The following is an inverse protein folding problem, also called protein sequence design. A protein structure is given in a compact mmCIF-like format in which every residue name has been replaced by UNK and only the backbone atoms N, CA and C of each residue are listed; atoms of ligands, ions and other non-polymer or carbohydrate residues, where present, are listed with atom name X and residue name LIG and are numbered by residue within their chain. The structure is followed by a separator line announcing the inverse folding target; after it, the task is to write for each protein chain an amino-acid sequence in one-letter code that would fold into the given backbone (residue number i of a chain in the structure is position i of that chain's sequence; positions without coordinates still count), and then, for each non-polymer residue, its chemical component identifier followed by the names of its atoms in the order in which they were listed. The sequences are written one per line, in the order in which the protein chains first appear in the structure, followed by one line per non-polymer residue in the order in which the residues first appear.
data_IF_098067239798
#
_entry.id   IF_098067239798
#
_cell.length_a   1.000
_cell.length_b   1.000
_cell.length_c   1.000
_cell.angle_alpha   90.00
_cell.angle_beta   90.00
_cell.angle_gamma   90.00
#
_symmetry.space_group_name_H-M   'P 1'
#
loop_
_entity.id
_entity.type
_entity.pdbx_description
1 polymer ?
#
# COMPACT_ATOMS: atom_id res chain seq x y z
N UNK A 1 -24.34 -4.92 -24.35
CA UNK A 1 -23.86 -4.24 -22.94
C UNK A 1 -21.97 -4.73 -23.26
N UNK A 2 -21.29 -3.82 -23.64
CA UNK A 2 -19.98 -4.06 -23.55
C UNK A 2 -19.27 -3.89 -22.36
N UNK A 3 -19.18 -4.87 -21.90
CA UNK A 3 -18.36 -5.57 -20.16
C UNK A 3 -16.59 -5.18 -20.65
N UNK A 4 -16.49 -4.10 -19.76
CA UNK A 4 -15.07 -3.50 -19.75
C UNK A 4 -14.52 -4.78 -19.14
N UNK A 5 -12.81 -5.39 -20.12
CA UNK A 5 -12.06 -6.29 -19.76
C UNK A 5 -11.76 -6.40 -18.40
N UNK A 6 -11.57 -7.49 -17.56
CA UNK A 6 -11.07 -7.83 -15.92
C UNK A 6 -9.63 -7.16 -16.17
N UNK A 7 -9.18 -6.37 -14.57
CA UNK A 7 -8.17 -6.13 -14.45
C UNK A 7 -7.38 -6.92 -14.24
N UNK A 8 -5.73 -6.94 -14.93
CA UNK A 8 -4.91 -8.45 -14.13
C UNK A 8 -4.19 -7.49 -13.14
N UNK A 9 -3.64 -8.07 -11.91
CA UNK A 9 -2.97 -7.98 -10.79
C UNK A 9 -1.29 -8.25 -11.16
N UNK A 10 -0.26 -7.58 -11.51
CA UNK A 10 0.81 -7.53 -11.95
C UNK A 10 1.64 -7.46 -10.37
N UNK A 11 1.65 -6.92 -9.44
CA UNK A 11 2.59 -6.47 -8.65
C UNK A 11 1.42 -6.22 -7.29
N UNK A 12 1.56 -6.51 -6.23
CA UNK A 12 1.16 -6.12 -5.18
C UNK A 12 2.14 -5.14 -3.86
N UNK A 13 1.97 -4.26 -3.98
CA UNK A 13 2.85 -4.38 -2.08
C UNK A 13 1.83 -3.83 -0.96
N UNK A 14 2.45 -3.68 -0.17
CA UNK A 14 2.01 -3.09 1.45
C UNK A 14 3.49 -2.65 1.90
N UNK A 15 2.64 -1.62 2.86
CA UNK A 15 3.43 -0.46 3.69
C UNK A 15 2.71 -0.29 5.13
N UNK A 16 3.66 -0.32 5.90
CA UNK A 16 3.53 -0.06 7.05
C UNK A 16 3.67 1.19 7.45
N UNK A 17 2.73 2.19 7.97
CA UNK A 17 3.14 3.51 8.20
C UNK A 17 2.48 4.18 9.60
N UNK A 18 3.51 4.76 9.61
CA UNK A 18 3.15 6.02 11.18
C UNK A 18 3.00 7.43 11.01
N UNK A 19 1.78 8.07 11.01
CA UNK A 19 1.83 9.36 10.87
C UNK A 19 1.98 10.17 12.31
N UNK A 20 2.47 11.03 12.07
CA UNK A 20 2.40 11.90 13.78
C UNK A 20 2.34 13.62 13.29
N UNK A 21 0.80 13.59 13.96
CA UNK A 21 0.57 15.01 13.44
C UNK A 21 0.56 16.07 14.90
N UNK A 22 1.21 16.88 14.57
CA UNK A 22 1.58 18.11 15.81
C UNK A 22 -0.06 18.95 15.30
N UNK A 23 -0.47 19.84 16.22
CA UNK A 23 -1.28 20.93 16.17
C UNK A 23 -0.82 22.32 15.67
N UNK A 24 -1.88 22.78 14.77
CA UNK A 24 -0.83 23.58 13.68
C UNK A 24 -0.54 24.87 14.48
N UNK A 25 -0.72 25.27 16.09
CA UNK A 25 0.17 26.39 16.24
C UNK A 25 1.31 26.09 16.83
N UNK A 26 1.48 24.97 17.16
CA UNK A 26 2.98 24.11 17.63
C UNK A 26 3.69 23.28 16.59
N UNK A 27 3.24 23.16 15.40
CA UNK A 27 3.85 22.75 14.23
C UNK A 27 4.88 23.24 13.52
N UNK A 28 6.33 22.93 13.88
CA UNK A 28 7.38 23.82 13.47
C UNK A 28 7.75 22.96 11.73
N UNK A 29 7.27 22.44 11.49
CA UNK A 29 6.87 22.01 9.98
C UNK A 29 5.85 21.89 8.86
N UNK A 30 5.42 21.08 7.97
CA UNK A 30 4.13 20.68 7.68
C UNK A 30 3.41 19.68 8.61
N UNK A 31 2.32 20.33 9.37
CA UNK A 31 2.23 19.42 10.30
C UNK A 31 1.79 18.42 10.91
N UNK A 32 1.85 17.01 9.82
CA UNK A 32 2.09 15.82 9.50
C UNK A 32 3.53 15.28 9.33
N UNK A 33 4.14 14.62 9.69
CA UNK A 33 5.35 13.59 9.57
C UNK A 33 4.73 12.34 9.60
N UNK A 34 5.08 11.76 8.28
CA UNK A 34 4.56 9.98 7.39
C UNK A 34 6.28 9.42 7.56
N UNK A 35 5.89 8.33 8.42
CA UNK A 35 7.80 7.61 7.82
C UNK A 35 7.01 6.00 7.65
N UNK A 36 7.32 5.36 7.01
CA UNK A 36 7.07 3.94 6.50
C UNK A 36 7.92 3.18 7.34
N UNK A 37 7.88 2.26 8.18
CA UNK A 37 8.52 1.48 9.24
C UNK A 37 8.90 0.15 8.20
N UNK A 38 8.07 -0.42 7.72
CA UNK A 38 8.02 -2.22 6.89
C UNK A 38 7.42 -1.77 5.67
N UNK A 39 8.03 -2.22 4.33
CA UNK A 39 7.57 -2.48 3.06
C UNK A 39 7.82 -3.76 2.79
N UNK A 40 7.00 -4.52 2.02
CA UNK A 40 6.41 -6.27 1.47
C UNK A 40 6.09 -5.81 -0.22
N UNK A 41 6.47 -6.58 -0.99
CA UNK A 41 5.79 -6.40 -2.01
C UNK A 41 6.67 -7.85 -2.60
N UNK A 42 5.42 -8.19 -4.02
CA UNK A 42 5.52 -9.40 -5.01
C UNK A 42 4.86 -9.84 -5.86
N UNK A 43 5.41 -9.87 -6.85
CA UNK A 43 5.05 -9.90 -8.10
C UNK A 43 3.51 -11.03 -8.24
N UNK A 44 2.83 -10.51 -8.59
CA UNK A 44 1.61 -11.65 -8.36
C UNK A 44 0.30 -11.79 -9.47
N UNK A 45 1.04 -11.94 -10.66
CA UNK A 45 0.68 -12.31 -12.08
C UNK A 45 -0.28 -13.51 -11.72
N UNK A 46 -1.45 -13.59 -11.86
CA UNK A 46 -2.90 -14.45 -11.85
C UNK A 46 -2.92 -15.48 -9.99
N UNK A 47 -2.27 -14.87 -9.35
CA UNK A 47 -2.72 -14.52 -7.80
C UNK A 47 -4.13 -14.11 -7.45
N UNK A 48 -4.79 -15.18 -6.87
CA UNK A 48 -5.79 -14.86 -6.22
C UNK A 48 -6.30 -14.10 -4.73
N UNK A 49 -4.87 -14.69 -3.97
CA UNK A 49 -4.77 -14.18 -2.59
C UNK A 49 -3.04 -13.75 -2.96
N UNK A 50 -2.92 -12.88 -1.63
CA UNK A 50 -1.21 -12.67 -1.44
C UNK A 50 -1.56 -12.87 0.21
N UNK A 51 -0.42 -13.12 1.17
CA UNK A 51 -0.01 -12.73 2.45
C UNK A 51 1.22 -11.98 2.28
N UNK A 52 1.20 -11.08 3.27
CA UNK A 52 2.64 -10.24 3.64
C UNK A 52 2.18 -10.27 5.55
N UNK A 53 3.78 -10.60 5.90
CA UNK A 53 4.15 -10.39 7.22
C UNK A 53 5.23 -9.08 7.19
N UNK A 54 4.41 -7.90 8.28
CA UNK A 54 4.93 -6.82 8.23
C UNK A 54 5.57 -6.45 10.16
N UNK A 55 6.58 -6.42 10.30
CA UNK A 55 6.84 -5.60 11.72
C UNK A 55 6.75 -4.69 12.13
N UNK A 56 6.37 -4.96 13.39
CA UNK A 56 6.33 -3.57 14.09
C UNK A 56 7.89 -3.16 14.32
N UNK A 57 8.34 -2.05 14.92
CA UNK A 57 9.60 -2.01 15.12
C UNK A 57 9.25 -2.13 17.17
N UNK A 58 10.19 -2.59 17.80
CA UNK A 58 10.24 -2.93 19.51
C UNK A 58 9.50 -1.58 20.11
N UNK A 59 10.04 -0.55 19.80
CA UNK A 59 9.53 0.34 20.44
C UNK A 59 8.13 1.74 19.54
N UNK A 60 7.97 0.93 18.56
CA UNK A 60 6.83 0.96 17.98
C UNK A 60 5.73 2.00 19.26
N UNK A 61 5.62 3.23 18.79
CA UNK A 61 4.45 3.84 20.28
C UNK A 61 2.79 3.37 19.56
N UNK A 62 2.44 3.33 20.63
CA UNK A 62 1.06 2.63 20.25
C UNK A 62 0.07 4.29 19.48
N UNK A 63 -1.04 3.43 18.84
CA UNK A 63 -1.99 4.85 18.51
C UNK A 63 -2.52 5.87 19.86
N UNK A 64 -2.51 6.86 19.75
CA UNK A 64 -2.96 7.81 20.48
C UNK A 64 -3.76 9.23 19.87
N UNK A 65 -4.35 9.58 20.31
CA UNK A 65 -4.92 11.58 19.86
C UNK A 65 -5.08 12.54 21.47
N UNK A 66 -4.22 13.48 21.20
CA UNK A 66 -4.39 14.40 22.22
C UNK A 66 -4.50 15.69 21.09
N UNK A 67 -5.20 16.66 21.82
CA UNK A 67 -5.22 18.51 21.58
C UNK A 67 -4.35 18.42 20.75
N UNK A 68 -2.88 18.25 21.15
CA UNK A 68 -1.43 18.91 21.09
C UNK A 68 -0.87 18.01 19.86
N UNK A 69 -0.63 16.61 20.04
CA UNK A 69 -0.41 15.46 19.06
C UNK A 69 -1.34 14.00 18.64
N UNK A 70 -1.10 13.86 17.54
CA UNK A 70 -1.94 12.60 17.32
C UNK A 70 -0.58 11.40 16.43
N UNK A 71 -0.67 10.34 16.88
CA UNK A 71 -0.10 9.67 16.09
C UNK A 71 -1.13 8.59 15.58
N UNK A 72 -1.07 7.78 13.97
CA UNK A 72 -1.90 7.09 13.87
C UNK A 72 -0.65 6.35 12.63
N UNK A 73 -1.60 4.75 12.36
CA UNK A 73 -0.74 4.16 12.07
C UNK A 73 -1.61 3.36 10.64
N UNK A 74 -1.24 3.03 9.78
CA UNK A 74 -1.93 2.96 8.39
C UNK A 74 -1.23 1.98 8.12
N UNK A 75 -1.93 0.99 6.67
CA UNK A 75 -1.11 0.05 5.73
C UNK A 75 -1.68 0.84 4.99
N UNK A 76 -0.47 1.07 3.74
CA UNK A 76 -0.98 1.70 2.41
C UNK A 76 -0.98 0.30 1.35
N UNK A 77 -1.96 0.19 0.92
CA UNK A 77 -1.66 -1.19 -0.20
C UNK A 77 -1.94 -0.70 -1.64
N UNK A 78 -1.10 -0.48 -2.52
CA UNK A 78 -0.46 -0.49 -3.68
C UNK A 78 -0.59 -1.67 -4.83
N UNK A 79 -1.85 -1.44 -5.92
CA UNK A 79 -1.91 -3.10 -6.70
C UNK A 79 -1.04 -1.71 -7.68
N UNK A 80 -0.46 -2.83 -8.69
CA UNK A 80 -0.24 -2.58 -10.03
C UNK A 80 -0.86 -3.41 -11.04
N UNK A 81 -1.66 -2.98 -12.00
CA UNK A 81 -2.56 -3.42 -12.58
C UNK A 81 -2.55 -3.21 -13.85
N UNK A 82 -3.34 -3.96 -14.91
CA UNK A 82 -3.93 -3.35 -16.37
C UNK A 82 -4.78 -4.27 -17.05
N UNK A 83 -5.18 -3.56 -17.67
CA UNK A 83 -6.62 -3.70 -18.54
C UNK A 83 -6.30 -4.95 -19.32
N UNK A 84 -6.84 -6.57 -19.06
CA UNK A 84 -6.45 -7.28 -20.28
C UNK A 84 -7.24 -7.16 -21.46
N UNK A 85 -6.10 -6.89 -22.52
CA UNK A 85 -6.65 -6.80 -24.03
C UNK A 85 -5.43 -6.57 -24.68
N UNK A 86 -4.05 -6.76 -24.18
CA UNK A 86 -2.93 -7.01 -25.13
C UNK A 86 -2.47 -8.56 -25.62
N UNK A 87 -3.41 -9.09 -26.60
CA UNK A 87 -3.21 -10.26 -27.15
C UNK A 87 -2.50 -11.48 -26.54
N UNK A 88 -2.98 -12.61 -25.61
CA UNK A 88 -2.76 -13.44 -25.62
C UNK A 88 -2.25 -14.47 -26.66
N UNK A 89 -1.10 -14.01 -27.65
CA UNK A 89 -0.86 -15.19 -28.52
C UNK A 89 -0.56 -16.31 -27.92
N UNK A 90 -1.05 -17.31 -28.18
CA UNK A 90 -0.65 -19.00 -27.81
C UNK A 90 1.08 -18.86 -28.35
N UNK A 91 1.87 -18.83 -27.55
CA UNK A 91 3.17 -19.34 -28.18
C UNK A 91 4.47 -18.23 -27.77
N UNK A 92 4.45 -17.08 -27.30
CA UNK A 92 5.71 -16.40 -26.65
C UNK A 92 5.91 -16.98 -25.20
N UNK A 93 6.86 -16.97 -24.81
CA UNK A 93 6.93 -17.03 -23.40
C UNK A 93 8.43 -15.52 -23.38
N UNK A 94 7.51 -14.26 -23.40
CA UNK A 94 8.79 -13.10 -23.58
C UNK A 94 8.31 -12.44 -22.20
N UNK A 95 9.69 -11.97 -21.83
CA UNK A 95 9.53 -11.35 -20.72
C UNK A 95 9.30 -9.67 -21.32
N UNK A 96 9.10 -9.48 -21.56
CA UNK A 96 8.86 -8.15 -22.83
C UNK A 96 7.89 -6.97 -21.38
N UNK A 97 8.28 -6.13 -21.39
CA UNK A 97 7.47 -4.81 -21.03
C UNK A 97 6.26 -4.92 -21.35
N UNK A 98 4.71 -5.02 -20.81
CA UNK A 98 4.09 -5.41 -21.60
C UNK A 98 3.23 -4.05 -22.14
N UNK A 99 2.93 -4.08 -23.33
CA UNK A 99 2.04 -3.37 -24.52
C UNK A 99 1.12 -3.39 -23.66
N UNK A 100 0.81 -2.29 -22.83
CA UNK A 100 -0.48 -2.23 -21.99
C UNK A 100 -0.81 -0.63 -21.14
N UNK A 101 -1.48 -0.18 -21.20
CA UNK A 101 -1.86 1.07 -19.93
C UNK A 101 -1.62 0.34 -18.61
N UNK A 102 -0.43 0.34 -17.64
CA UNK A 102 -0.49 -0.06 -16.67
C UNK A 102 -0.75 1.13 -15.46
N UNK A 103 -1.96 0.88 -14.46
CA UNK A 103 -2.44 1.82 -13.31
C UNK A 103 -2.36 0.97 -12.19
N UNK A 104 -1.85 2.07 -11.41
CA UNK A 104 -1.24 2.04 -9.81
C UNK A 104 -3.20 2.45 -8.75
N UNK A 105 -3.33 1.38 -8.17
CA UNK A 105 -4.37 1.47 -7.79
C UNK A 105 -3.99 1.64 -6.00
N UNK A 106 -4.03 2.45 -5.49
CA UNK A 106 -3.45 3.10 -3.99
C UNK A 106 -4.77 2.93 -3.19
N UNK A 107 -4.55 2.12 -1.60
CA UNK A 107 -5.65 2.39 -0.64
C UNK A 107 -4.67 2.55 0.82
N UNK A 108 -5.26 3.53 1.79
CA UNK A 108 -4.84 3.33 3.35
C UNK A 108 -5.53 3.16 3.71
N UNK A 109 -5.64 1.90 4.67
CA UNK A 109 -6.55 0.81 5.60
C UNK A 109 -5.71 1.48 7.26
N UNK A 110 -6.67 1.88 8.24
CA UNK A 110 -6.21 2.03 9.35
C UNK A 110 -6.17 1.32 10.06
N UNK A 111 -4.48 1.18 10.82
CA UNK A 111 -4.64 -0.10 11.88
C UNK A 111 -4.34 0.83 13.65
N UNK A 112 -5.11 0.18 14.07
CA UNK A 112 -4.75 0.33 15.74
C UNK A 112 -3.53 -0.65 16.45
N UNK A 113 -2.49 0.20 16.74
CA UNK A 113 -1.33 -0.30 17.42
C UNK A 113 -1.46 -0.11 18.75
N UNK A 114 -1.62 -1.35 19.70
CA UNK A 114 -1.89 -1.37 20.96
C UNK A 114 -0.70 -1.15 21.95
N UNK A 115 -0.59 -0.97 23.33
CA UNK A 115 0.44 -1.57 24.30
C UNK A 115 0.38 -3.36 24.30
N UNK A 116 1.15 -4.09 24.18
CA UNK A 116 1.21 -5.01 24.56
C UNK A 116 1.86 -6.09 25.92
N UNK A 117 0.60 -5.75 27.15
CA UNK A 117 0.74 -5.59 28.51
C UNK A 117 0.18 -6.96 28.50
#
# INVERSE_FOLDING_TARGET
SSSAPPLRCWQVSVALEREERVAAPFATRAGAVRAVEDEAGLACAYARSWSFELALPRDAPPSFATPLLSLAWSLRLTLLVSRAGAHEAPGNVALAPLPGEVEELSWTLPVDVHDGM
#
